data_IF_364249715308
#
_entry.id   IF_364249715308
#
_cell.length_a   1.000
_cell.length_b   1.000
_cell.length_c   1.000
_cell.angle_alpha   90.00
_cell.angle_beta   90.00
_cell.angle_gamma   90.00
#
_symmetry.space_group_name_H-M   'P 1'
#
loop_
_entity.id
_entity.type
_entity.pdbx_description
1 polymer ?
#
# COMPACT_ATOMS: atom_id res chain seq x y z
N UNK A 1 67.12 34.51 -12.89
CA UNK A 1 65.19 34.88 -13.10
C UNK A 1 65.24 33.19 -13.47
N UNK A 2 64.89 31.99 -12.96
CA UNK A 2 64.64 30.76 -12.94
C UNK A 2 62.85 30.65 -12.77
N UNK A 3 62.17 30.41 -13.54
CA UNK A 3 61.24 30.40 -14.16
C UNK A 3 59.81 28.84 -13.55
N UNK A 4 59.77 28.87 -12.63
CA UNK A 4 59.10 27.53 -11.86
C UNK A 4 57.91 27.04 -12.87
N UNK A 5 58.11 26.42 -13.57
CA UNK A 5 56.69 25.83 -14.48
C UNK A 5 56.02 24.88 -13.18
N UNK A 6 55.13 25.21 -12.70
CA UNK A 6 53.63 24.43 -11.79
C UNK A 6 53.20 23.31 -12.45
N UNK A 7 53.75 22.35 -11.90
CA UNK A 7 53.19 20.65 -12.53
C UNK A 7 51.75 20.54 -12.03
N UNK A 8 50.98 21.48 -11.52
CA UNK A 8 49.35 21.46 -11.55
C UNK A 8 48.65 21.38 -12.54
N UNK A 9 48.76 21.71 -13.61
CA UNK A 9 48.02 22.45 -14.60
C UNK A 9 48.04 21.16 -15.86
N UNK A 10 48.49 19.86 -15.68
CA UNK A 10 48.73 18.82 -16.31
C UNK A 10 47.71 18.16 -16.12
N UNK A 11 46.61 17.96 -15.35
CA UNK A 11 45.59 17.38 -14.62
C UNK A 11 44.49 17.95 -15.40
N UNK A 12 43.95 19.05 -16.11
CA UNK A 12 43.75 19.93 -17.02
C UNK A 12 43.26 19.39 -18.32
N UNK A 13 44.00 19.14 -18.98
CA UNK A 13 44.60 18.89 -19.94
C UNK A 13 44.14 17.71 -21.09
N UNK A 14 43.66 17.05 -19.87
CA UNK A 14 43.00 15.64 -20.54
C UNK A 14 41.57 15.23 -20.64
N UNK A 15 41.28 16.46 -20.67
CA UNK A 15 39.53 15.95 -20.89
C UNK A 15 39.35 16.92 -22.71
N UNK A 16 40.39 17.29 -23.21
CA UNK A 16 39.76 17.69 -24.38
C UNK A 16 40.52 16.71 -25.81
N UNK A 17 40.25 15.58 -25.49
CA UNK A 17 40.12 14.39 -26.05
C UNK A 17 38.74 14.32 -27.20
N UNK A 18 38.30 14.39 -28.17
CA UNK A 18 37.45 14.37 -28.80
C UNK A 18 37.53 12.41 -29.30
N UNK A 19 36.65 11.80 -28.30
CA UNK A 19 36.40 10.47 -28.48
C UNK A 19 35.36 9.95 -29.71
N UNK A 20 36.24 10.23 -30.81
CA UNK A 20 36.12 9.69 -32.17
C UNK A 20 36.20 7.82 -32.20
N UNK A 21 34.94 7.79 -31.72
CA UNK A 21 34.69 5.83 -31.63
C UNK A 21 33.80 6.15 -32.66
N UNK A 22 34.99 5.47 -33.61
CA UNK A 22 34.41 4.58 -34.75
C UNK A 22 33.44 3.09 -34.17
N UNK A 23 32.60 2.97 -34.53
CA UNK A 23 31.49 1.57 -34.06
C UNK A 23 32.30 0.91 -35.41
N UNK A 24 33.55 0.18 -35.52
CA UNK A 24 33.89 -0.14 -36.49
C UNK A 24 33.65 -1.89 -35.88
N UNK A 25 32.86 -2.52 -35.66
CA UNK A 25 32.17 -3.45 -34.87
C UNK A 25 30.60 -4.18 -35.22
N UNK A 26 30.90 -5.05 -35.97
CA UNK A 26 29.63 -5.72 -36.64
C UNK A 26 29.23 -5.86 -38.14
N UNK A 27 30.38 -5.53 -39.04
CA UNK A 27 29.63 -6.20 -40.26
C UNK A 27 29.28 -7.84 -40.20
N UNK A 28 30.04 -8.76 -39.35
CA UNK A 28 29.60 -10.12 -39.43
C UNK A 28 28.35 -10.35 -38.22
N UNK A 29 28.46 -9.28 -37.48
CA UNK A 29 27.11 -9.50 -36.69
C UNK A 29 25.83 -9.21 -37.09
N UNK A 30 25.97 -8.10 -38.26
CA UNK A 30 24.39 -7.67 -38.59
C UNK A 30 24.15 -8.96 -39.45
N UNK A 31 24.87 -9.60 -40.27
CA UNK A 31 24.38 -10.90 -41.38
C UNK A 31 24.38 -12.10 -40.57
N UNK A 32 24.71 -12.33 -39.57
CA UNK A 32 23.36 -13.06 -38.42
C UNK A 32 22.49 -12.53 -38.49
N UNK A 33 22.11 -11.53 -37.79
CA UNK A 33 21.33 -10.44 -37.30
C UNK A 33 20.34 -10.52 -38.63
N UNK A 34 20.33 -10.41 -39.61
CA UNK A 34 19.54 -10.47 -40.76
C UNK A 34 18.76 -12.04 -41.02
N UNK A 35 19.73 -12.86 -40.57
CA UNK A 35 19.25 -14.40 -40.88
C UNK A 35 18.62 -14.62 -39.83
N UNK A 36 18.74 -14.19 -38.43
CA UNK A 36 17.89 -13.89 -37.38
C UNK A 36 16.48 -13.38 -37.65
N UNK A 37 16.41 -12.20 -38.29
CA UNK A 37 15.55 -11.30 -38.31
C UNK A 37 13.98 -11.70 -38.48
N UNK A 38 13.42 -12.76 -39.01
CA UNK A 38 12.38 -13.27 -38.72
C UNK A 38 11.66 -14.00 -37.86
N UNK A 39 12.82 -14.96 -36.78
CA UNK A 39 12.64 -15.79 -36.03
C UNK A 39 12.50 -14.71 -34.52
N UNK A 40 13.99 -13.68 -34.67
CA UNK A 40 13.82 -12.31 -33.72
C UNK A 40 12.03 -11.76 -33.12
N UNK A 41 11.56 -11.52 -34.53
CA UNK A 41 10.40 -10.33 -35.12
C UNK A 41 9.35 -11.61 -34.45
N UNK A 42 9.36 -12.81 -34.70
CA UNK A 42 8.50 -13.72 -34.47
C UNK A 42 8.68 -14.17 -32.56
N UNK A 43 9.50 -14.04 -32.25
CA UNK A 43 10.03 -14.38 -30.96
C UNK A 43 9.25 -13.08 -29.68
N UNK A 44 9.60 -11.69 -30.74
CA UNK A 44 9.07 -10.90 -29.63
C UNK A 44 7.43 -10.03 -29.77
N UNK A 45 6.78 -10.79 -31.35
CA UNK A 45 5.59 -10.47 -30.96
C UNK A 45 5.00 -11.84 -30.18
N UNK A 46 5.43 -12.54 -29.87
CA UNK A 46 4.91 -13.81 -29.39
C UNK A 46 4.74 -13.29 -27.58
N UNK A 47 6.25 -12.71 -27.13
CA UNK A 47 6.34 -12.27 -25.87
C UNK A 47 5.31 -10.89 -25.70
N UNK A 48 4.85 -10.16 -26.64
CA UNK A 48 4.12 -9.02 -26.74
C UNK A 48 2.62 -9.65 -26.51
N UNK A 49 2.51 -10.50 -27.60
CA UNK A 49 1.02 -10.96 -27.15
C UNK A 49 0.97 -12.00 -25.63
N UNK A 50 1.74 -12.60 -25.85
CA UNK A 50 1.59 -12.92 -24.36
C UNK A 50 1.43 -11.97 -23.26
N UNK A 51 2.07 -10.66 -23.39
CA UNK A 51 1.99 -9.89 -22.02
C UNK A 51 0.33 -9.07 -22.22
N UNK A 52 0.02 -8.64 -23.69
CA UNK A 52 -1.15 -8.59 -23.65
C UNK A 52 -2.42 -9.22 -23.44
N UNK A 53 -2.24 -10.31 -23.22
CA UNK A 53 -3.25 -12.06 -22.91
C UNK A 53 -3.31 -11.79 -21.57
N UNK A 54 -1.94 -11.62 -20.87
CA UNK A 54 -1.87 -11.59 -19.36
C UNK A 54 -2.83 -10.27 -18.80
N UNK A 55 -2.49 -9.10 -19.43
CA UNK A 55 -3.01 -7.89 -18.79
C UNK A 55 -4.47 -8.09 -19.06
N UNK A 56 -5.03 -9.04 -19.92
CA UNK A 56 -6.54 -9.08 -20.34
C UNK A 56 -7.32 -10.24 -19.03
N UNK A 57 -6.40 -11.00 -19.18
CA UNK A 57 -6.66 -12.23 -18.16
C UNK A 57 -6.61 -11.67 -16.76
N UNK A 58 -5.90 -10.90 -16.12
CA UNK A 58 -6.17 -10.01 -14.89
C UNK A 58 -7.12 -9.74 -14.30
N UNK A 59 -7.36 -8.82 -15.64
CA UNK A 59 -8.08 -7.81 -15.67
C UNK A 59 -10.23 -8.86 -15.44
N UNK A 60 -10.36 -9.89 -16.40
CA UNK A 60 -10.75 -10.61 -16.40
C UNK A 60 -11.19 -11.28 -15.25
N UNK A 61 -9.80 -12.24 -14.77
CA UNK A 61 -10.68 -12.07 -13.02
C UNK A 61 -10.70 -11.92 -11.97
N UNK A 62 -10.98 -10.33 -11.92
CA UNK A 62 -11.67 -9.13 -11.35
C UNK A 62 -13.24 -9.46 -11.26
N UNK A 63 -13.74 -9.38 -12.43
CA UNK A 63 -15.11 -9.15 -12.42
C UNK A 63 -16.29 -10.19 -11.94
N UNK A 64 -15.61 -11.27 -11.82
CA UNK A 64 -16.68 -12.49 -10.79
C UNK A 64 -16.28 -12.59 -9.61
N UNK A 65 -15.34 -11.46 -9.08
CA UNK A 65 -15.36 -11.57 -7.94
C UNK A 65 -16.71 -10.19 -7.31
N UNK A 66 -16.87 -9.56 -8.32
CA UNK A 66 -18.04 -8.39 -8.15
C UNK A 66 -19.28 -9.51 -8.46
N UNK A 67 -19.91 -10.06 -8.98
CA UNK A 67 -21.12 -10.73 -9.22
C UNK A 67 -21.09 -12.00 -8.03
N UNK A 68 -19.85 -12.06 -7.29
CA UNK A 68 -20.08 -12.60 -6.20
C UNK A 68 -20.33 -12.37 -4.60
N UNK A 69 -19.83 -11.06 -4.64
CA UNK A 69 -20.26 -9.95 -3.47
C UNK A 69 -21.27 -9.07 -3.84
N UNK A 70 -21.75 -9.53 -5.26
CA UNK A 70 -23.52 -8.94 -5.26
C UNK A 70 -24.47 -9.78 -5.08
N UNK A 71 -24.56 -11.14 -5.19
CA UNK A 71 -25.20 -12.28 -5.03
C UNK A 71 -25.68 -12.76 -3.36
N UNK A 72 -24.33 -12.48 -2.77
CA UNK A 72 -23.93 -12.64 -1.26
C UNK A 72 -24.65 -11.78 -0.39
N UNK A 73 -24.59 -9.87 -0.83
CA UNK A 73 -25.45 -9.25 -0.15
C UNK A 73 -26.93 -8.67 -0.36
N UNK A 74 -27.25 -9.73 -1.25
CA UNK A 74 -29.42 -9.80 -1.15
C UNK A 74 -29.92 -11.03 -0.43
N UNK A 75 -28.96 -11.75 -0.28
CA UNK A 75 -29.30 -13.12 0.60
C UNK A 75 -29.15 -12.85 1.93
N UNK A 76 -28.43 -11.66 2.44
CA UNK A 76 -28.55 -11.33 3.69
C UNK A 76 -28.77 -10.01 4.32
N UNK A 77 -29.96 -9.80 3.67
CA UNK A 77 -30.63 -8.81 4.40
C UNK A 77 -32.31 -9.88 5.31
N UNK A 78 -31.89 -9.64 6.86
CA UNK A 78 -33.60 -10.16 7.10
C UNK A 78 -34.53 -9.31 7.01
N UNK A 79 -36.06 -9.99 7.26
CA UNK A 79 -37.27 -9.01 7.57
C UNK A 79 -37.40 -8.10 8.18
N UNK A 80 -37.41 -6.83 7.82
CA UNK A 80 -37.58 -5.77 8.89
C UNK A 80 -39.15 -6.14 9.13
N UNK A 81 -39.28 -6.31 10.62
CA UNK A 81 -40.59 -6.66 11.74
C UNK A 81 -40.80 -4.62 12.06
N UNK A 82 -42.37 -5.00 12.74
CA UNK A 82 -42.99 -3.64 12.60
C UNK A 82 -42.66 -3.09 13.45
N UNK A 83 -43.34 -1.55 12.93
CA UNK A 83 -42.95 -0.30 14.22
C UNK A 83 -43.93 -0.24 15.68
N UNK A 84 -43.66 -0.17 16.68
CA UNK A 84 -44.54 0.06 17.89
C UNK A 84 -43.43 1.00 18.22
N UNK A 85 -44.43 2.32 18.75
CA UNK A 85 -43.38 3.50 19.25
C UNK A 85 -44.08 3.44 20.77
N UNK A 86 -43.11 3.72 21.75
CA UNK A 86 -43.48 3.50 23.04
C UNK A 86 -44.08 5.09 23.98
N UNK A 87 -44.77 5.09 24.84
CA UNK A 87 -45.51 6.12 25.75
C UNK A 87 -45.55 5.55 26.86
N UNK A 88 -44.47 6.43 28.01
CA UNK A 88 -44.92 6.80 29.30
C UNK A 88 -44.82 6.12 30.26
N UNK A 89 -44.09 7.01 31.73
CA UNK A 89 -44.58 6.96 33.02
C UNK A 89 -43.24 5.31 33.46
N UNK A 90 -42.46 5.92 34.59
CA UNK A 90 -42.15 6.40 35.90
C UNK A 90 -40.87 6.48 36.24
N UNK A 91 -40.13 7.39 36.29
CA UNK A 91 -38.81 7.81 36.58
C UNK A 91 -38.14 7.20 38.19
N UNK A 92 -37.01 8.22 39.04
CA UNK A 92 -35.67 8.73 38.58
C UNK A 92 -34.57 7.88 39.47
N UNK A 93 -33.70 7.50 39.07
CA UNK A 93 -32.11 8.36 39.39
C UNK A 93 -31.05 8.22 38.57
N UNK A 94 -30.26 9.38 38.77
CA UNK A 94 -29.11 9.93 37.86
C UNK A 94 -27.85 9.19 38.11
N UNK A 95 -27.24 8.67 37.04
CA UNK A 95 -25.47 8.97 37.63
C UNK A 95 -25.23 9.23 35.92
N UNK A 96 -24.62 10.37 36.04
CA UNK A 96 -23.92 11.02 34.64
C UNK A 96 -22.46 10.00 34.56
N UNK A 97 -21.93 9.15 34.27
CA UNK A 97 -20.52 9.72 33.72
C UNK A 97 -20.48 9.78 32.08
N UNK A 98 -19.98 11.03 31.74
CA UNK A 98 -19.42 11.28 30.90
C UNK A 98 -18.04 10.82 30.75
N UNK A 99 -17.42 9.73 29.88
CA UNK A 99 -15.92 9.81 30.17
C UNK A 99 -15.48 11.02 29.31
N UNK A 100 -15.23 11.71 29.78
CA UNK A 100 -14.13 13.19 29.99
C UNK A 100 -13.49 12.85 28.48
N UNK A 101 -13.88 14.32 27.27
CA UNK A 101 -13.16 14.91 26.62
C UNK A 101 -11.34 14.87 27.15
N UNK A 102 -10.77 14.02 27.52
CA UNK A 102 -9.39 13.78 27.79
C UNK A 102 -8.73 14.77 27.38
N UNK A 103 -8.04 15.62 27.41
CA UNK A 103 -7.30 16.65 26.90
C UNK A 103 -6.10 16.05 25.86
N UNK A 104 -5.86 17.31 24.79
CA UNK A 104 -5.02 17.18 23.82
C UNK A 104 -3.94 17.44 25.09
N UNK A 105 -3.26 16.36 25.35
CA UNK A 105 -1.78 16.14 25.80
C UNK A 105 -1.43 16.06 23.97
N UNK A 106 -0.57 17.12 23.60
CA UNK A 106 0.38 17.43 22.48
C UNK A 106 1.62 16.93 22.29
N UNK A 107 1.80 15.00 22.64
CA UNK A 107 2.81 14.06 22.75
C UNK A 107 2.12 13.34 21.84
N UNK A 108 3.66 12.58 21.02
CA UNK A 108 3.74 12.36 19.48
C UNK A 108 2.93 11.14 20.08
N UNK A 109 1.63 10.47 19.69
CA UNK A 109 0.85 9.87 19.52
C UNK A 109 1.34 8.39 18.59
N UNK A 110 1.88 7.24 18.82
CA UNK A 110 2.48 6.17 17.66
C UNK A 110 0.66 5.36 17.86
N UNK A 111 0.65 4.86 16.58
CA UNK A 111 -0.33 3.90 16.10
C UNK A 111 0.58 2.58 15.51
N UNK A 112 -0.26 1.59 15.53
CA UNK A 112 0.34 0.28 14.84
C UNK A 112 -0.68 0.37 13.51
N UNK A 113 0.34 0.57 12.33
CA UNK A 113 -0.92 0.17 11.12
C UNK A 113 -0.81 -0.93 10.96
N UNK A 114 -1.54 -2.08 10.88
CA UNK A 114 -2.04 -3.25 10.19
C UNK A 114 -1.80 -3.40 9.02
N UNK A 115 -3.17 -2.82 8.45
CA UNK A 115 -3.49 -3.15 6.61
C UNK A 115 -4.14 -1.87 5.87
N UNK A 116 -3.72 -1.55 4.61
CA UNK A 116 -4.60 -0.86 4.05
C UNK A 116 -5.34 -1.40 2.70
N UNK A 117 -6.99 -1.26 3.10
CA UNK A 117 -7.62 -1.40 2.04
C UNK A 117 -8.01 -0.49 1.01
N UNK A 118 -8.33 -0.96 -0.05
CA UNK A 118 -8.87 0.04 -1.29
C UNK A 118 -10.33 0.25 -0.84
N UNK A 119 -11.34 -1.03 0.06
CA UNK A 119 -12.67 -0.65 0.10
C UNK A 119 -12.80 -0.37 1.50
N UNK A 120 -13.92 0.63 1.60
CA UNK A 120 -14.44 0.78 2.81
C UNK A 120 -14.99 0.14 3.64
N UNK A 121 -15.68 -1.04 2.77
CA UNK A 121 -16.57 -1.93 3.84
C UNK A 121 -15.58 -2.95 4.43
N UNK A 122 -14.58 -3.52 3.65
CA UNK A 122 -13.87 -4.28 3.86
C UNK A 122 -12.58 -3.97 5.44
N UNK A 123 -12.37 -2.83 5.11
CA UNK A 123 -11.43 -2.08 6.41
C UNK A 123 -12.90 -1.68 7.35
N UNK A 124 -14.28 -1.58 7.50
CA UNK A 124 -15.32 -1.12 8.56
C UNK A 124 -15.28 -2.97 9.19
N UNK A 125 -15.54 -4.09 8.32
CA UNK A 125 -15.31 -5.49 8.52
C UNK A 125 -13.95 -6.12 9.84
N UNK A 126 -12.77 -5.15 8.91
CA UNK A 126 -11.52 -5.67 9.90
C UNK A 126 -11.98 -5.03 11.20
N UNK A 127 -11.93 -3.63 11.18
CA UNK A 127 -12.30 -2.71 12.10
C UNK A 127 -13.26 -3.97 13.73
N UNK A 128 -14.05 -4.28 12.93
CA UNK A 128 -15.39 -4.71 14.10
C UNK A 128 -14.56 -6.19 14.45
N UNK A 129 -13.51 -7.15 13.60
CA UNK A 129 -13.28 -8.41 14.00
C UNK A 129 -12.07 -7.66 15.15
N UNK A 130 -11.25 -6.64 14.77
CA UNK A 130 -10.26 -6.48 16.17
C UNK A 130 -10.86 -5.90 17.61
N UNK A 131 -12.00 -5.63 17.30
CA UNK A 131 -12.92 -5.16 18.30
C UNK A 131 -13.79 -5.99 18.81
N UNK A 132 -13.87 -7.15 17.99
CA UNK A 132 -14.38 -8.91 18.72
C UNK A 132 -12.90 -9.33 19.86
N UNK A 133 -11.98 -8.85 19.50
CA UNK A 133 -10.89 -9.46 19.78
C UNK A 133 -10.36 -8.25 21.18
N UNK A 134 -11.01 -7.71 21.35
CA UNK A 134 -10.51 -6.65 22.58
C UNK A 134 -9.64 -5.58 22.28
N UNK A 135 -9.27 -5.45 21.22
CA UNK A 135 -8.59 -4.39 20.83
C UNK A 135 -9.32 -2.67 20.56
N UNK A 136 -8.75 -2.26 20.16
CA UNK A 136 -8.75 -0.63 19.60
C UNK A 136 -8.20 -0.09 18.19
N UNK A 137 -9.13 -0.64 17.50
CA UNK A 137 -9.26 -0.45 16.22
C UNK A 137 -9.52 0.96 15.77
N UNK A 138 -8.91 1.80 14.67
CA UNK A 138 -9.08 2.87 13.84
C UNK A 138 -8.92 2.78 12.83
N UNK A 139 -10.20 2.75 11.75
CA UNK A 139 -9.97 3.21 10.56
C UNK A 139 -9.68 4.71 10.27
N UNK A 140 -8.69 4.69 9.58
CA UNK A 140 -8.24 6.34 8.46
C UNK A 140 -7.98 5.79 6.96
N UNK A 141 -9.09 7.27 6.75
CA UNK A 141 -9.04 7.10 5.27
C UNK A 141 -7.64 8.18 4.80
N UNK A 142 -7.29 7.42 3.66
CA UNK A 142 -6.13 8.17 2.93
C UNK A 142 -6.32 7.97 1.64
N UNK A 143 -6.95 9.10 1.15
CA UNK A 143 -7.21 9.04 -0.56
C UNK A 143 -8.59 7.72 -0.56
N UNK A 144 -8.26 7.30 -1.81
CA UNK A 144 -8.72 5.81 -2.62
C UNK A 144 -8.46 4.79 -1.23
N UNK A 145 -7.94 4.98 -0.07
CA UNK A 145 -7.64 3.40 0.60
C UNK A 145 -7.96 3.97 2.16
N UNK A 146 -8.39 3.03 2.96
CA UNK A 146 -9.05 3.47 3.94
C UNK A 146 -7.73 2.56 4.94
N UNK A 147 -6.89 3.09 5.82
CA UNK A 147 -6.10 2.50 6.54
C UNK A 147 -6.35 1.83 8.11
N UNK A 148 -6.24 0.78 8.50
CA UNK A 148 -6.46 0.07 9.79
C UNK A 148 -5.39 0.30 10.63
N UNK A 149 -5.51 0.76 11.91
CA UNK A 149 -4.79 0.99 12.56
C UNK A 149 -4.72 0.41 14.11
N UNK A 150 -4.06 -0.28 15.07
CA UNK A 150 -4.41 -0.69 16.41
C UNK A 150 -4.23 0.16 17.27
N UNK A 151 -4.28 0.97 18.26
CA UNK A 151 -4.12 1.27 19.84
C UNK A 151 -3.61 2.67 19.19
N UNK A 152 -3.64 3.09 20.37
CA UNK A 152 -2.59 4.61 20.76
C UNK A 152 -2.08 4.74 21.73
N UNK A 153 -0.77 4.56 21.14
CA UNK A 153 0.77 4.78 22.65
C UNK A 153 1.24 5.79 22.56
N UNK A 154 1.74 5.88 23.98
CA UNK A 154 2.38 7.19 23.84
C UNK A 154 4.02 7.43 23.71
N UNK A 155 4.58 5.61 23.91
CA UNK A 155 5.95 5.77 23.73
C UNK A 155 6.25 4.28 22.17
N UNK A 156 6.83 4.57 21.06
CA UNK A 156 7.54 3.88 20.67
C UNK A 156 7.81 2.53 20.76
N UNK A 157 8.26 2.56 22.25
CA UNK A 157 8.52 1.51 22.99
C UNK A 157 7.57 0.45 23.40
N UNK A 158 6.61 0.67 23.96
CA UNK A 158 5.47 0.07 23.89
C UNK A 158 4.60 -0.28 22.94
N UNK A 159 4.36 0.37 21.59
CA UNK A 159 4.07 0.27 20.21
C UNK A 159 4.66 -1.36 19.80
N UNK A 160 6.28 -1.36 20.31
CA UNK A 160 7.14 -2.30 19.38
C UNK A 160 7.00 -3.43 20.22
N UNK A 161 6.54 -3.52 21.90
CA UNK A 161 6.29 -4.70 22.47
C UNK A 161 5.61 -5.60 21.95
N UNK A 162 4.41 -4.86 21.26
CA UNK A 162 3.20 -5.48 20.75
C UNK A 162 3.20 -5.75 19.05
N UNK A 163 4.11 -5.51 18.47
CA UNK A 163 4.22 -5.89 16.94
C UNK A 163 4.18 -7.63 16.90
N UNK A 164 5.41 -7.83 17.87
CA UNK A 164 5.42 -9.20 17.33
C UNK A 164 3.96 -10.42 17.49
N UNK A 165 3.12 -10.10 17.95
CA UNK A 165 1.71 -10.47 18.45
C UNK A 165 1.11 -10.18 17.62
N UNK A 166 1.04 -9.01 16.66
CA UNK A 166 0.34 -8.95 15.60
C UNK A 166 0.68 -9.27 14.13
N UNK A 167 1.97 -9.31 14.07
CA UNK A 167 3.19 -9.81 12.95
C UNK A 167 2.38 -11.57 12.73
N UNK A 168 2.53 -12.14 13.78
CA UNK A 168 1.68 -13.56 13.56
C UNK A 168 0.49 -13.36 12.81
N UNK A 169 -0.34 -12.50 12.40
CA UNK A 169 -1.55 -11.95 11.66
C UNK A 169 -0.97 -11.34 10.75
N UNK A 170 -0.42 -10.38 10.67
CA UNK A 170 -0.52 -9.43 9.66
C UNK A 170 1.34 -9.45 9.03
N UNK A 171 1.22 -9.53 8.57
CA UNK A 171 3.03 -9.49 7.90
C UNK A 171 3.43 -8.21 7.84
N UNK A 172 2.75 -7.72 7.29
CA UNK A 172 3.50 -6.03 7.22
C UNK A 172 2.91 -4.91 8.12
N UNK A 173 3.04 -5.06 9.38
CA UNK A 173 2.83 -4.20 10.40
C UNK A 173 4.06 -3.01 10.41
N UNK A 174 3.92 -2.27 11.12
CA UNK A 174 4.59 -1.15 11.27
C UNK A 174 3.69 0.37 12.17
N UNK A 175 4.96 0.71 13.12
CA UNK A 175 4.71 1.69 13.90
C UNK A 175 4.31 2.99 13.11
N UNK A 176 2.99 3.89 13.18
CA UNK A 176 2.97 5.11 12.24
C UNK A 176 3.00 6.00 14.13
N UNK A 177 3.62 7.71 13.60
CA UNK A 177 3.00 8.64 14.22
C UNK A 177 1.67 9.35 13.75
N UNK A 178 0.80 9.80 15.04
CA UNK A 178 -0.48 10.70 13.91
C UNK A 178 0.24 12.01 14.48
#
# INVERSE_FOLDING_TARGET
MVKDAHPQLELFSSINTPLNRDPQMSRNFFSYLKRYEKIVLLTIGFIIFGIVSFCLGVEKGKGNIRQAYQYRAVASNPPQEAPVQPALRVAPKQEVVIPVVLKASGGQKYTIQLVTFQSSRLAQKEVEALRKKGLKPLAIPKGSYVIVCVGSFSSKDTARSLLPDLKKRYQDCFIRRL
#
